data_IF_589283369417
#
_entry.id   IF_589283369417
#
_cell.length_a   1.000
_cell.length_b   1.000
_cell.length_c   1.000
_cell.angle_alpha   90.00
_cell.angle_beta   90.00
_cell.angle_gamma   90.00
#
_symmetry.space_group_name_H-M   'P 1'
#
loop_
_entity.id
_entity.type
_entity.pdbx_description
1 polymer ?
#
# COMPACT_ATOMS: atom_id res chain seq x y z
N UNK A 1 -15.31 -8.14 -4.05
CA UNK A 1 -15.52 -6.83 -3.57
C UNK A 1 -13.91 -7.03 -2.57
N UNK A 2 -13.06 -5.99 -2.64
CA UNK A 2 -11.95 -5.21 -2.25
C UNK A 2 -11.72 -4.66 -1.75
N UNK A 3 -11.63 -5.17 -0.17
CA UNK A 3 -11.25 -4.21 0.79
C UNK A 3 -9.92 -3.66 0.64
N UNK A 4 -10.08 -1.89 0.58
CA UNK A 4 -8.54 -1.00 0.46
C UNK A 4 -8.52 -0.57 2.26
N UNK A 5 -7.32 -1.23 2.81
CA UNK A 5 -6.91 -0.42 4.09
C UNK A 5 -5.55 0.48 3.89
N UNK A 6 -6.12 1.67 4.54
CA UNK A 6 -5.09 2.89 4.18
C UNK A 6 -4.35 3.16 5.50
N UNK A 7 -3.06 3.64 5.00
CA UNK A 7 -1.91 3.75 6.56
C UNK A 7 -1.37 4.94 6.25
N UNK A 8 -1.61 5.48 5.37
CA UNK A 8 -0.60 6.81 5.24
C UNK A 8 -0.01 6.93 3.64
N UNK A 9 1.25 7.06 3.82
CA UNK A 9 2.63 7.09 3.00
C UNK A 9 1.83 8.54 2.01
N UNK A 10 3.14 8.19 0.95
CA UNK A 10 2.98 9.45 -0.02
C UNK A 10 2.04 9.36 -1.19
N UNK A 11 1.43 8.56 -1.28
CA UNK A 11 0.69 7.79 -1.89
C UNK A 11 -0.71 8.74 -1.72
N UNK A 12 -0.72 8.99 -0.45
CA UNK A 12 -2.33 10.10 0.08
C UNK A 12 -1.61 11.21 0.51
N UNK A 13 -0.74 11.58 -0.24
CA UNK A 13 -0.24 12.80 -0.63
C UNK A 13 0.52 13.93 1.14
N UNK A 14 1.15 12.88 1.94
CA UNK A 14 1.79 13.44 3.20
C UNK A 14 2.81 13.27 2.63
N UNK A 15 3.52 14.83 2.55
CA UNK A 15 4.76 15.16 2.93
C UNK A 15 5.49 14.87 4.41
N UNK A 16 6.43 14.79 4.20
CA UNK A 16 7.10 14.14 6.14
C UNK A 16 9.01 14.98 6.02
N UNK A 17 8.47 15.75 4.58
CA UNK A 17 10.31 16.90 4.60
C UNK A 17 9.67 17.73 5.28
N UNK A 18 10.62 18.40 6.22
CA UNK A 18 10.62 19.70 7.23
C UNK A 18 9.79 19.94 8.22
N UNK A 19 10.53 20.03 9.83
CA UNK A 19 9.74 19.65 11.20
C UNK A 19 8.48 20.93 11.46
N UNK A 20 8.18 21.26 10.38
CA UNK A 20 7.32 22.22 9.96
C UNK A 20 6.31 21.60 10.30
N UNK A 21 5.91 20.46 10.25
CA UNK A 21 4.24 19.80 9.85
C UNK A 21 3.78 19.22 8.65
N UNK A 22 3.23 18.15 8.46
CA UNK A 22 2.22 18.08 7.54
C UNK A 22 1.49 18.64 6.69
N UNK A 23 2.24 19.10 5.72
CA UNK A 23 1.77 20.04 4.52
C UNK A 23 0.57 19.24 4.36
N UNK A 24 -0.39 19.30 4.22
CA UNK A 24 -2.21 18.18 3.73
C UNK A 24 -1.69 18.78 2.53
N UNK A 25 -1.51 18.05 1.62
CA UNK A 25 -2.61 17.65 0.23
C UNK A 25 -3.77 17.14 0.43
N UNK A 26 -4.73 17.06 -0.02
CA UNK A 26 -6.26 16.40 0.21
C UNK A 26 -6.48 15.42 -0.55
N UNK A 27 -5.26 14.92 -1.36
CA UNK A 27 -5.61 13.51 -2.05
C UNK A 27 -5.81 12.27 -1.59
N UNK A 28 -6.92 11.70 -1.25
CA UNK A 28 -7.50 10.26 -1.42
C UNK A 28 -7.50 9.17 -2.05
N UNK A 29 -7.15 7.60 -1.87
CA UNK A 29 -7.48 6.48 -2.88
C UNK A 29 -9.13 6.43 -3.53
N UNK A 30 -9.81 7.77 -2.93
CA UNK A 30 -10.90 7.25 -3.42
C UNK A 30 -10.81 8.40 -4.68
N UNK A 31 -10.22 9.34 -4.52
CA UNK A 31 -10.03 10.64 -5.71
C UNK A 31 -9.63 9.76 -6.94
N UNK A 32 -8.27 8.73 -6.83
CA UNK A 32 -7.86 8.02 -7.83
C UNK A 32 -8.92 7.26 -8.19
N UNK A 33 -9.84 6.51 -7.50
CA UNK A 33 -10.45 5.56 -8.14
C UNK A 33 -11.59 6.02 -8.68
N UNK A 34 -12.12 7.23 -7.81
CA UNK A 34 -13.18 7.85 -9.33
C UNK A 34 -12.82 8.78 -10.35
N UNK A 35 -11.83 8.84 -10.42
CA UNK A 35 -10.78 9.80 -11.74
C UNK A 35 -10.42 8.07 -12.79
N UNK A 36 -10.71 6.91 -12.26
CA UNK A 36 -10.41 6.24 -12.86
C UNK A 36 -11.62 5.38 -13.41
N UNK A 37 -12.69 6.03 -12.90
CA UNK A 37 -13.93 5.38 -13.29
C UNK A 37 -13.93 3.92 -12.89
N UNK A 38 -13.61 3.33 -12.44
CA UNK A 38 -13.77 2.13 -11.68
C UNK A 38 -14.78 1.29 -11.49
N UNK A 39 -14.95 -0.19 -12.06
CA UNK A 39 -16.49 -0.89 -12.37
C UNK A 39 -16.37 -1.41 -11.10
N UNK A 40 -15.96 -2.32 -10.08
CA UNK A 40 -15.62 -3.07 -8.93
C UNK A 40 -15.93 -2.55 -7.67
N UNK A 41 -16.88 -3.13 -6.99
CA UNK A 41 -17.14 -3.14 -5.63
C UNK A 41 -15.96 -3.16 -5.00
N UNK A 42 -15.80 -2.26 -4.01
CA UNK A 42 -14.76 -1.63 -3.06
C UNK A 42 -15.24 -0.78 -1.21
N UNK A 43 -14.53 -1.31 -0.66
CA UNK A 43 -14.69 -0.33 0.87
C UNK A 43 -13.40 -0.15 0.90
N UNK A 44 -13.05 1.32 1.43
CA UNK A 44 -12.39 1.95 2.34
C UNK A 44 -12.10 2.01 3.39
N UNK A 45 -11.17 1.55 4.13
CA UNK A 45 -11.17 1.91 5.86
C UNK A 45 -9.86 2.71 6.07
N UNK A 46 -9.33 4.11 6.45
CA UNK A 46 -8.50 4.36 7.41
C UNK A 46 -7.71 3.54 8.62
N UNK A 47 -7.04 3.15 8.09
CA UNK A 47 -6.58 2.38 9.23
C UNK A 47 -5.44 3.65 10.69
N UNK A 48 -4.62 4.08 9.96
CA UNK A 48 -4.02 5.00 10.25
C UNK A 48 -3.35 5.75 8.81
N UNK A 49 -3.39 6.80 9.76
CA UNK A 49 -2.14 7.76 8.72
C UNK A 49 -0.67 8.33 9.29
N UNK A 50 0.25 7.30 8.63
CA UNK A 50 1.85 7.38 9.04
C UNK A 50 2.77 7.79 8.06
N UNK A 51 3.76 8.48 8.76
CA UNK A 51 5.04 7.68 7.69
C UNK A 51 5.21 6.35 8.30
N UNK A 52 5.47 5.81 6.79
CA UNK A 52 6.31 4.42 7.25
C UNK A 52 7.35 4.01 8.60
N UNK A 53 8.38 5.29 8.40
CA UNK A 53 9.33 4.71 9.30
C UNK A 53 9.10 4.85 10.78
N UNK A 54 7.28 5.70 10.84
CA UNK A 54 6.84 5.65 12.12
C UNK A 54 6.27 4.36 12.16
N UNK A 55 5.43 3.80 11.84
CA UNK A 55 5.01 2.84 11.97
C UNK A 55 5.30 1.70 12.83
N UNK A 56 4.89 1.64 13.93
CA UNK A 56 5.30 0.38 15.24
C UNK A 56 4.66 -0.47 15.50
N UNK A 57 4.64 -1.31 16.14
CA UNK A 57 4.26 -2.65 16.58
C UNK A 57 2.48 -2.72 16.62
N UNK A 58 2.25 -1.75 17.51
CA UNK A 58 0.70 -1.56 17.54
C UNK A 58 0.50 -0.94 16.57
N UNK A 59 0.42 -0.47 15.73
CA UNK A 59 0.03 -0.02 14.37
C UNK A 59 -0.29 -1.25 13.14
N UNK A 60 1.62 -1.92 13.31
CA UNK A 60 1.05 -3.58 12.47
C UNK A 60 0.11 -3.82 13.20
N UNK A 61 -0.28 -4.23 14.67
CA UNK A 61 -1.26 -5.26 15.04
C UNK A 61 -2.55 -4.96 14.57
N UNK A 62 -2.48 -3.43 14.65
CA UNK A 62 -3.97 -3.10 14.31
C UNK A 62 -4.68 -3.36 12.85
N UNK A 63 -3.17 -3.48 12.22
CA UNK A 63 -3.64 -3.28 10.79
C UNK A 63 -3.65 -4.84 10.33
N UNK A 64 -3.42 -5.84 11.15
CA UNK A 64 -3.44 -7.55 11.10
C UNK A 64 -4.60 -8.17 11.83
N UNK A 65 -4.94 -7.31 12.63
CA UNK A 65 -6.48 -7.52 12.54
C UNK A 65 -7.26 -7.29 12.15
N UNK A 66 -7.48 -5.55 11.24
CA UNK A 66 -8.82 -5.26 10.36
C UNK A 66 -8.69 -5.88 9.14
N UNK A 67 -7.53 -6.61 9.33
CA UNK A 67 -7.11 -7.61 7.84
C UNK A 67 -8.20 -8.95 8.54
N UNK A 68 -7.91 -9.08 9.23
CA UNK A 68 -8.35 -10.13 10.05
C UNK A 68 -9.63 -10.89 10.04
N UNK A 69 -10.25 -9.43 10.72
CA UNK A 69 -11.96 -8.66 10.60
C UNK A 69 -12.43 -8.62 9.04
N UNK A 70 -11.76 -8.26 8.21
CA UNK A 70 -12.51 -8.55 7.02
C UNK A 70 -12.74 -9.54 6.22
N UNK A 71 -14.18 -9.37 5.85
CA UNK A 71 -15.24 -10.81 5.20
C UNK A 71 -14.30 -10.78 3.37
N UNK A 72 -13.76 -10.02 3.13
CA UNK A 72 -13.41 -10.17 1.52
C UNK A 72 -11.53 -10.94 2.00
N UNK A 73 -11.71 -11.72 0.75
CA UNK A 73 -10.60 -12.28 0.34
C UNK A 73 -9.78 -11.55 -0.33
N UNK A 74 -10.08 -10.24 -0.76
CA UNK A 74 -8.92 -9.56 -1.67
C UNK A 74 -8.91 -8.41 -0.83
N UNK A 75 -7.46 -7.94 -0.42
CA UNK A 75 -7.03 -6.88 0.45
C UNK A 75 -5.85 -5.98 -0.58
N UNK A 76 -6.22 -4.69 -0.54
CA UNK A 76 -5.63 -3.62 -1.12
C UNK A 76 -4.92 -2.73 0.23
N UNK A 77 -3.81 -2.86 0.25
CA UNK A 77 -2.96 -1.77 1.75
C UNK A 77 -2.55 -0.76 1.11
N UNK A 78 -2.53 0.73 0.92
CA UNK A 78 -1.69 1.94 0.58
C UNK A 78 -0.43 2.04 1.75
N UNK A 79 0.48 2.16 1.86
CA UNK A 79 1.58 1.92 2.40
C UNK A 79 2.47 2.29 2.29
N UNK A 80 3.44 3.53 2.98
CA UNK A 80 4.53 4.00 2.56
C UNK A 80 6.07 3.43 2.47
N UNK A 81 6.60 3.22 1.34
CA UNK A 81 7.48 2.83 0.46
C UNK A 81 9.09 2.26 1.76
N UNK A 82 8.97 2.79 2.92
CA UNK A 82 10.07 2.98 3.46
C UNK A 82 10.28 1.39 4.30
N UNK A 83 8.86 1.06 4.71
CA UNK A 83 8.99 -0.04 5.79
C UNK A 83 8.27 -0.97 5.28
N UNK A 84 7.58 -0.91 3.94
CA UNK A 84 6.83 -1.94 3.35
C UNK A 84 7.15 -3.07 2.92
N UNK A 85 8.34 -3.28 2.80
CA UNK A 85 9.19 -4.64 3.29
C UNK A 85 8.59 -5.49 4.20
N UNK A 86 9.00 -4.56 5.08
CA UNK A 86 8.66 -5.21 6.60
C UNK A 86 7.36 -5.44 6.98
N UNK A 87 6.56 -4.46 6.69
CA UNK A 87 5.00 -4.26 6.93
C UNK A 87 4.27 -5.66 5.87
N UNK A 88 4.99 -6.31 4.56
CA UNK A 88 4.68 -7.25 3.74
C UNK A 88 4.86 -8.57 4.59
N UNK A 89 6.37 -8.62 5.00
CA UNK A 89 7.14 -9.84 5.46
C UNK A 89 5.79 -10.30 7.01
N UNK A 90 6.27 -9.43 7.82
CA UNK A 90 4.84 -9.34 8.88
C UNK A 90 3.84 -10.05 8.99
N UNK A 91 2.96 -9.54 7.93
CA UNK A 91 2.10 -9.85 6.90
C UNK A 91 1.63 -11.51 6.76
N UNK A 92 3.06 -11.84 5.62
CA UNK A 92 3.51 -13.06 4.61
C UNK A 92 3.62 -14.14 5.84
N UNK A 93 3.70 -13.43 7.19
CA UNK A 93 4.29 -14.95 8.01
C UNK A 93 3.22 -15.44 9.03
N UNK A 94 2.19 -14.67 8.78
CA UNK A 94 0.89 -14.81 9.07
C UNK A 94 -0.48 -15.84 8.42
N UNK A 95 0.02 -16.63 7.24
CA UNK A 95 -0.61 -17.33 6.49
C UNK A 95 -2.16 -17.26 6.28
N UNK A 96 -2.11 -15.50 6.31
CA UNK A 96 -4.37 -15.57 6.68
C UNK A 96 -5.11 -15.87 5.81
N UNK A 97 -4.64 -16.84 4.84
CA UNK A 97 -5.13 -17.47 3.51
C UNK A 97 -6.49 -16.50 2.80
N UNK A 98 -5.56 -14.92 2.72
CA UNK A 98 -6.23 -14.09 1.37
C UNK A 98 -5.13 -13.77 1.14
N UNK A 99 -5.52 -12.64 -0.66
CA UNK A 99 -4.48 -12.13 -1.50
C UNK A 99 -4.59 -10.59 -1.25
N UNK A 100 -3.54 -10.37 -0.24
CA UNK A 100 -3.31 -9.06 -0.07
C UNK A 100 -2.36 -8.41 -1.12
N UNK A 101 -2.06 -7.46 -1.62
CA UNK A 101 -1.53 -6.62 -1.93
C UNK A 101 -0.76 -4.89 -1.61
N UNK A 102 0.40 -4.73 -1.08
CA UNK A 102 0.71 -3.21 -0.22
C UNK A 102 1.06 -3.12 -1.90
N UNK A 103 0.68 -1.29 -1.55
CA UNK A 103 1.04 -0.62 -3.11
C UNK A 103 1.61 0.79 -2.01
N UNK A 104 2.25 1.83 -2.86
CA UNK A 104 2.28 3.33 -2.62
C UNK A 104 2.69 3.97 -3.70
N UNK A 105 3.29 5.11 -3.59
CA UNK A 105 4.37 6.11 -4.76
C UNK A 105 5.82 6.17 -4.15
N UNK A 106 6.23 7.25 -4.58
CA UNK A 106 7.65 7.30 -4.85
C UNK A 106 7.33 8.84 -4.41
N UNK A 107 6.39 9.11 -5.58
CA UNK A 107 6.42 10.92 -5.42
C UNK A 107 4.50 10.90 -4.80
N UNK A 108 4.75 12.24 -4.56
CA UNK A 108 3.88 12.58 -3.76
C UNK A 108 2.48 12.43 -4.63
N UNK A 109 1.49 11.49 -3.80
CA UNK A 109 0.10 11.79 -4.74
C UNK A 109 -0.76 12.72 -5.14
N UNK A 110 -0.40 14.11 -4.88
CA UNK A 110 -0.54 15.54 -5.35
C UNK A 110 0.01 15.83 -6.55
N UNK A 111 0.99 15.26 -6.41
CA UNK A 111 2.18 16.02 -7.82
C UNK A 111 1.23 15.57 -9.22
N UNK A 112 1.23 16.75 -9.88
CA UNK A 112 1.05 16.37 -11.04
C UNK A 112 2.06 15.11 -11.87
N UNK A 113 2.79 14.78 -11.69
CA UNK A 113 3.79 13.72 -11.87
C UNK A 113 3.99 12.44 -11.18
N UNK A 114 2.98 12.54 -10.36
CA UNK A 114 2.80 11.45 -9.35
C UNK A 114 2.91 9.78 -10.06
N UNK A 115 3.36 8.77 -9.67
CA UNK A 115 3.08 7.59 -10.16
C UNK A 115 2.13 6.73 -9.18
N UNK A 116 1.40 7.64 -8.34
CA UNK A 116 0.33 7.09 -7.49
C UNK A 116 -0.92 6.42 -8.14
N UNK A 117 -1.62 6.93 -9.13
CA UNK A 117 -2.41 6.34 -10.22
C UNK A 117 -1.88 5.00 -11.05
N UNK A 118 -0.92 4.82 -11.53
CA UNK A 118 -0.29 4.00 -12.20
C UNK A 118 -0.03 2.97 -11.41
N UNK A 119 0.54 2.70 -9.87
CA UNK A 119 0.95 1.82 -9.12
C UNK A 119 -0.74 1.34 -8.70
N UNK A 120 -1.20 1.92 -8.31
CA UNK A 120 -2.90 2.00 -7.75
C UNK A 120 -3.43 1.08 -8.81
N UNK A 121 -4.01 1.09 -10.01
CA UNK A 121 -4.43 0.46 -10.92
C UNK A 121 -3.58 -0.79 -11.07
N UNK A 122 -2.15 -0.76 -11.48
CA UNK A 122 -1.44 -2.00 -11.70
C UNK A 122 -1.42 -3.01 -10.43
N UNK A 123 -1.83 -2.59 -8.72
CA UNK A 123 -1.85 -3.35 -7.80
C UNK A 123 -3.32 -4.11 -7.53
N UNK A 124 -3.99 -3.25 -7.95
CA UNK A 124 -5.95 -3.56 -8.04
C UNK A 124 -5.75 -4.58 -9.31
N UNK A 125 -5.11 -4.34 -10.37
CA UNK A 125 -5.21 -5.85 -11.51
C UNK A 125 -4.64 -6.76 -10.81
N UNK A 126 -3.52 -6.68 -10.54
CA UNK A 126 -2.51 -7.81 -9.87
C UNK A 126 -3.63 -8.21 -8.81
N UNK A 127 -3.92 -7.89 -7.88
CA UNK A 127 -4.75 -8.32 -6.49
C UNK A 127 -6.27 -9.45 -7.25
N UNK A 128 -6.63 -9.21 -7.72
CA UNK A 128 -8.19 -9.78 -8.53
C UNK A 128 -7.32 -11.39 -9.60
N UNK A 129 -6.46 -11.53 -9.70
CA UNK A 129 -5.93 -11.97 -10.87
C UNK A 129 -4.85 -13.08 -9.95
N UNK A 130 -4.15 -12.80 -8.63
CA UNK A 130 -3.03 -13.29 -7.85
C UNK A 130 -3.87 -14.29 -7.08
N UNK A 131 -3.32 -15.77 -6.79
CA UNK A 131 -3.94 -16.52 -5.64
C UNK A 131 -3.56 -15.93 -4.12
N UNK A 132 -4.32 -16.82 -3.23
CA UNK A 132 -3.83 -16.20 -2.05
C UNK A 132 -2.63 -16.60 -1.32
N UNK A 133 -1.77 -14.69 -1.21
CA UNK A 133 -0.76 -14.85 -0.28
C UNK A 133 -0.39 -13.35 -0.48
N UNK A 134 0.45 -12.83 0.18
CA UNK A 134 1.00 -11.39 0.54
C UNK A 134 2.04 -10.89 -0.59
N UNK A 135 1.87 -10.24 -1.61
CA UNK A 135 2.62 -9.18 -2.29
C UNK A 135 2.30 -7.70 -2.09
N UNK A 136 3.65 -7.55 -2.80
CA UNK A 136 4.00 -5.76 -3.11
C UNK A 136 4.04 -5.73 -4.21
N UNK A 137 3.57 -4.56 -5.00
CA UNK A 137 2.85 -4.50 -5.89
C UNK A 137 3.45 -2.60 -6.48
N UNK A 138 4.58 -2.78 -6.96
CA UNK A 138 5.47 -1.31 -7.46
C UNK A 138 6.24 -1.81 -9.12
N UNK A 139 6.79 -0.63 -9.10
CA UNK A 139 7.44 -0.60 -10.35
C UNK A 139 6.91 -1.48 -11.22
N UNK A 140 5.43 -1.73 -11.91
CA UNK A 140 5.17 -2.29 -12.48
C UNK A 140 5.35 -4.03 -12.81
N UNK A 141 5.74 -4.49 -11.45
CA UNK A 141 6.13 -5.92 -11.28
C UNK A 141 5.24 -6.21 -9.74
N UNK A 142 5.21 -7.68 -9.43
CA UNK A 142 4.69 -8.50 -8.34
C UNK A 142 5.72 -8.74 -7.88
N UNK A 143 6.56 -8.59 -5.92
CA UNK A 143 7.10 -9.18 -5.93
C UNK A 143 6.49 -9.84 -4.46
N UNK A 144 7.06 -11.43 -3.96
CA UNK A 144 6.15 -12.14 -3.08
C UNK A 144 6.89 -11.29 -1.73
N UNK A 145 6.17 -11.30 -0.56
CA UNK A 145 6.37 -10.95 0.83
C UNK A 145 7.67 -11.61 1.03
N UNK A 146 8.29 -12.77 0.73
CA UNK A 146 9.68 -12.80 0.83
C UNK A 146 11.00 -13.00 0.15
N UNK A 147 10.68 -12.59 -1.09
CA UNK A 147 11.52 -12.12 -1.70
C UNK A 147 11.25 -10.85 -2.35
N UNK A 148 11.64 -9.47 -1.97
CA UNK A 148 11.37 -8.32 -1.93
C UNK A 148 12.32 -7.39 -0.77
N UNK A 149 13.24 -6.52 -1.66
CA UNK A 149 13.32 -5.16 -0.86
C UNK A 149 13.33 -3.92 -1.52
N UNK A 150 13.82 -3.06 -0.77
CA UNK A 150 13.78 -1.46 -1.56
C UNK A 150 15.10 -0.62 -1.87
N UNK A 151 15.30 -1.13 -3.20
CA UNK A 151 16.56 -0.06 -3.28
C UNK A 151 16.34 0.86 -3.10
N UNK A 152 17.32 2.05 -2.27
CA UNK A 152 17.48 3.42 -2.14
C UNK A 152 17.95 3.88 -3.12
N UNK A 153 18.98 3.70 -3.78
CA UNK A 153 20.09 4.28 -4.69
C UNK A 153 19.40 4.73 -5.79
N UNK A 154 18.35 3.48 -6.73
CA UNK A 154 17.70 3.35 -7.74
C UNK A 154 16.07 3.41 -7.80
N UNK A 155 15.73 3.99 -6.25
CA UNK A 155 14.33 4.00 -5.74
C UNK A 155 13.68 3.50 -6.55
N UNK A 156 13.57 1.80 -6.61
CA UNK A 156 12.69 1.00 -7.01
C UNK A 156 12.69 -0.34 -6.10
N UNK A 157 11.83 -1.21 -6.29
CA UNK A 157 11.47 -2.51 -5.44
C UNK A 157 12.64 -3.57 -6.41
N UNK A 158 13.18 -4.64 -5.40
CA UNK A 158 13.62 -5.51 -6.68
C UNK A 158 13.74 -6.76 -5.46
N UNK A 159 14.05 -7.89 -6.43
CA UNK A 159 13.93 -9.59 -5.36
C UNK A 159 15.55 -9.38 -4.83
N UNK A 160 15.14 -9.92 -3.60
CA UNK A 160 16.31 -10.18 -2.64
C UNK A 160 17.07 -11.29 -3.79
N UNK A 161 18.32 -10.90 -3.53
CA UNK A 161 19.75 -11.71 -4.18
C UNK A 161 19.79 -13.21 -3.38
#
# INVERSE_FOLDING_TARGET
>A
MIHILTTGGTIEGLDYEDGSGITKSNVTIKDFLESANVDFNYTIESVFKKDSRAINKNDIKLLVRKISESKATKILITHGTFTMEDTANYIGKLNLNKTIVLVGSFILGSSADTDAPFNLGYAISSLQLLKPDVYIAMNGQIFPWNNVSKNLETNKFERNE
#
